data_IF_883949901841
#
_entry.id   IF_883949901841
#
_cell.length_a   1.000
_cell.length_b   1.000
_cell.length_c   1.000
_cell.angle_alpha   90.00
_cell.angle_beta   90.00
_cell.angle_gamma   90.00
#
_symmetry.space_group_name_H-M   'P 1'
#
loop_
_entity.id
_entity.type
_entity.pdbx_description
1 polymer ?
#
# COMPACT_ATOMS: atom_id res chain seq x y z
N UNK A 1 -9.72 2.35 8.87
CA UNK A 1 -8.93 1.37 8.69
C UNK A 1 -8.15 2.00 10.12
N UNK A 2 -7.39 1.03 11.09
CA UNK A 2 -6.82 1.03 11.71
C UNK A 2 -5.49 2.42 11.78
N UNK A 3 -6.13 3.28 12.96
CA UNK A 3 -5.40 4.41 13.33
C UNK A 3 -3.78 4.42 13.62
N UNK A 4 -3.60 3.03 14.27
CA UNK A 4 -2.54 2.53 15.11
C UNK A 4 -1.33 1.89 13.54
N UNK A 5 -1.40 1.44 12.45
CA UNK A 5 -1.20 0.81 11.48
C UNK A 5 -0.50 2.29 10.70
N UNK A 6 -1.65 2.94 10.44
CA UNK A 6 -1.00 4.49 9.39
C UNK A 6 -0.01 5.34 10.40
N UNK A 7 -0.11 5.53 11.73
CA UNK A 7 0.49 6.23 12.47
C UNK A 7 1.93 5.64 12.90
N UNK A 8 1.62 4.25 12.88
CA UNK A 8 3.00 3.06 13.22
C UNK A 8 4.40 3.56 11.64
N UNK A 9 3.07 3.39 10.41
CA UNK A 9 4.21 3.99 8.88
C UNK A 9 4.48 5.13 9.22
N UNK A 10 3.63 6.08 9.53
CA UNK A 10 4.13 7.02 9.62
C UNK A 10 5.22 8.01 10.35
N UNK A 11 5.49 6.98 11.04
CA UNK A 11 6.68 7.08 12.40
C UNK A 11 7.67 6.72 11.80
N UNK A 12 7.87 5.57 10.95
CA UNK A 12 8.86 5.01 9.53
C UNK A 12 9.16 5.15 8.53
N UNK A 13 8.47 6.84 8.47
CA UNK A 13 8.67 7.35 7.55
C UNK A 13 7.33 7.05 5.96
N UNK A 14 6.89 5.76 6.11
CA UNK A 14 6.14 5.42 5.19
C UNK A 14 4.57 6.40 5.02
N UNK A 15 4.18 6.67 4.09
CA UNK A 15 2.67 7.73 3.53
C UNK A 15 1.65 6.02 3.40
N UNK A 16 0.46 6.35 4.20
CA UNK A 16 -0.33 5.25 3.27
C UNK A 16 -0.96 5.71 2.54
N UNK A 17 -1.40 5.38 1.44
CA UNK A 17 -2.31 6.22 0.52
C UNK A 17 -3.01 4.64 0.15
N UNK A 18 -4.61 4.66 0.04
CA UNK A 18 -5.64 3.89 -0.55
C UNK A 18 -6.53 4.35 -0.76
N UNK A 19 -7.31 3.41 -1.28
CA UNK A 19 -8.80 4.29 -2.00
C UNK A 19 -9.80 3.76 -0.51
N UNK A 20 -10.30 4.88 -0.55
CA UNK A 20 -11.60 5.20 1.02
C UNK A 20 -12.43 4.06 0.90
N UNK A 21 -12.77 3.34 2.13
CA UNK A 21 -13.69 2.71 2.35
C UNK A 21 -14.38 3.11 3.17
N UNK A 22 -16.13 2.56 2.99
CA UNK A 22 -17.37 2.65 3.82
C UNK A 22 -17.19 2.76 5.36
N UNK A 23 -16.12 1.78 5.84
CA UNK A 23 -15.40 1.95 7.40
C UNK A 23 -14.78 2.65 7.59
N UNK A 24 -13.89 4.02 7.01
CA UNK A 24 -13.26 4.14 7.45
C UNK A 24 -13.48 5.59 8.39
N UNK A 25 -12.93 6.61 9.05
CA UNK A 25 -13.17 7.39 9.66
C UNK A 25 -12.71 8.59 8.28
N UNK A 26 -12.97 9.59 7.84
CA UNK A 26 -13.22 10.60 6.81
C UNK A 26 -11.83 11.04 7.09
N UNK A 27 -11.13 10.53 6.79
CA UNK A 27 -9.56 11.47 5.97
C UNK A 27 -9.48 12.00 4.62
N UNK A 28 -9.32 13.40 4.69
CA UNK A 28 -9.05 13.56 2.99
C UNK A 28 -7.71 12.66 2.83
N UNK A 29 -8.17 12.52 1.25
CA UNK A 29 -7.01 12.21 0.30
C UNK A 29 -6.60 13.20 -0.70
N UNK A 30 -5.44 13.46 -0.47
CA UNK A 30 -4.52 14.66 -1.19
C UNK A 30 -4.44 14.51 -2.24
N UNK A 31 -4.50 15.21 -2.94
CA UNK A 31 -3.90 15.63 -4.56
C UNK A 31 -2.87 14.47 -4.78
N UNK A 32 -1.87 14.38 -4.49
CA UNK A 32 -0.76 13.52 -4.74
C UNK A 32 -1.49 12.16 -4.62
N UNK A 33 -1.79 11.91 -3.32
CA UNK A 33 -2.57 10.48 -3.35
C UNK A 33 -3.39 10.20 -4.50
N UNK A 34 -4.71 11.06 -4.56
CA UNK A 34 -5.45 11.04 -5.79
C UNK A 34 -4.82 10.38 -7.24
N UNK A 35 -3.52 11.12 -7.14
CA UNK A 35 -2.80 11.27 -8.82
C UNK A 35 -2.37 9.45 -8.39
N UNK A 36 -1.75 9.13 -7.62
CA UNK A 36 -0.86 7.58 -7.64
C UNK A 36 -1.84 6.48 -7.34
N UNK A 37 -3.39 6.81 -7.22
CA UNK A 37 -4.09 5.96 -7.20
C UNK A 37 -4.66 5.71 -8.08
N UNK A 38 -4.70 6.78 -9.30
CA UNK A 38 -5.08 6.60 -10.46
C UNK A 38 -3.73 5.84 -11.40
N UNK A 39 -2.32 6.19 -11.13
CA UNK A 39 -0.99 5.32 -11.83
C UNK A 39 -1.15 4.01 -11.30
N UNK A 40 -2.31 3.54 -10.45
CA UNK A 40 -1.87 1.98 -9.59
C UNK A 40 -1.60 1.20 -10.61
N UNK A 41 -2.40 1.02 -11.47
CA UNK A 41 -2.08 -0.08 -12.30
C UNK A 41 -0.24 -0.29 -12.94
N UNK A 42 -0.65 0.89 -13.33
CA UNK A 42 1.58 0.56 -13.75
C UNK A 42 2.29 0.24 -12.51
N UNK A 43 2.02 1.02 -10.73
CA UNK A 43 3.19 0.71 -9.93
C UNK A 43 2.26 -0.87 -9.35
N UNK A 44 1.16 -1.16 -9.61
CA UNK A 44 1.34 -2.55 -9.05
C UNK A 44 1.93 -3.53 -10.15
N UNK A 45 2.37 -3.19 -11.39
CA UNK A 45 3.07 -4.11 -12.56
C UNK A 45 4.26 -3.90 -12.30
N UNK A 46 5.03 -2.60 -12.16
CA UNK A 46 6.35 -2.84 -11.62
C UNK A 46 6.53 -3.24 -10.56
N UNK A 47 5.52 -3.21 -9.30
CA UNK A 47 6.13 -3.80 -8.19
C UNK A 47 5.89 -5.48 -8.75
N UNK A 48 5.00 -6.61 -9.29
CA UNK A 48 4.57 -7.34 -9.61
C UNK A 48 6.16 -8.16 -10.68
N UNK A 49 6.98 -7.13 -11.45
CA UNK A 49 8.30 -7.32 -12.12
C UNK A 49 9.51 -7.19 -10.97
N UNK A 50 9.05 -6.43 -9.95
CA UNK A 50 10.28 -6.65 -8.86
C UNK A 50 10.52 -7.74 -7.84
N UNK A 51 8.64 -8.53 -8.07
CA UNK A 51 8.72 -9.42 -7.32
C UNK A 51 9.19 -10.52 -7.70
N UNK A 52 9.04 -10.95 -8.75
CA UNK A 52 9.41 -12.19 -10.17
C UNK A 52 11.15 -11.92 -10.12
N UNK A 53 11.17 -11.07 -10.69
CA UNK A 53 13.25 -10.78 -10.91
C UNK A 53 13.86 -10.66 -9.78
N UNK A 54 13.38 -10.04 -8.38
CA UNK A 54 14.66 -10.11 -7.47
C UNK A 54 14.40 -10.69 -6.52
N UNK A 55 12.81 -12.09 -6.78
CA UNK A 55 12.66 -12.62 -5.91
C UNK A 55 12.62 -12.12 -4.26
N UNK A 56 11.68 -11.16 -4.28
CA UNK A 56 11.85 -10.52 -2.99
C UNK A 56 10.53 -11.13 -2.44
N UNK A 57 9.17 -11.70 -3.16
CA UNK A 57 8.26 -12.41 -2.95
C UNK A 57 8.65 -13.95 -1.63
N UNK A 58 8.42 -13.41 -0.57
CA UNK A 58 8.69 -14.60 -0.13
C UNK A 58 7.46 -15.71 -0.03
N UNK A 59 7.72 -17.14 -0.41
CA UNK A 59 6.90 -18.04 -0.53
C UNK A 59 6.86 -18.26 1.05
N UNK A 60 5.45 -18.30 1.56
CA UNK A 60 4.99 -18.64 3.17
C UNK A 60 5.21 -20.17 2.94
N UNK A 61 5.63 -20.95 3.46
CA UNK A 61 5.49 -22.39 3.76
C UNK A 61 4.68 -22.42 4.87
N UNK A 62 3.87 -23.04 4.06
CA UNK A 62 2.90 -23.41 5.12
C UNK A 62 2.82 -25.20 5.62
N UNK A 63 3.75 -25.09 6.92
CA UNK A 63 3.58 -26.22 7.53
C UNK A 63 2.37 -26.68 7.77
N UNK A 64 2.08 -27.74 7.32
CA UNK A 64 0.67 -28.61 7.63
C UNK A 64 1.05 -28.90 9.10
#
# INVERSE_FOLDING_TARGET
>A
MAEKLTNTLMQKGMHLFTKVKKKMKNKGITLVDKLMLKKRAMIESVNHLLKNSCQIEHHRHQNR
#
